data_IF_000285638189
#
_entry.id   IF_000285638189
#
_cell.length_a   1.000
_cell.length_b   1.000
_cell.length_c   1.000
_cell.angle_alpha   90.00
_cell.angle_beta   90.00
_cell.angle_gamma   90.00
#
_symmetry.space_group_name_H-M   'P 1'
#
loop_
_entity.id
_entity.type
_entity.pdbx_description
1 polymer ?
#
# COMPACT_ATOMS: atom_id res chain seq x y z
N UNK A 1 36.50 -16.62 30.01
CA UNK A 1 36.46 -17.73 29.13
C UNK A 1 34.69 -18.13 29.27
N UNK A 2 34.06 -17.51 28.58
CA UNK A 2 32.52 -17.76 28.31
C UNK A 2 32.36 -18.62 26.52
N UNK A 3 32.15 -19.61 26.53
CA UNK A 3 32.17 -20.39 25.06
C UNK A 3 31.47 -20.44 24.30
N UNK A 4 31.05 -19.76 23.01
CA UNK A 4 30.90 -19.79 21.83
C UNK A 4 29.18 -19.57 21.93
N UNK A 5 28.37 -17.79 21.92
CA UNK A 5 27.38 -18.27 21.06
C UNK A 5 27.34 -18.50 19.42
N UNK A 6 27.26 -19.59 18.72
CA UNK A 6 27.27 -20.04 17.28
C UNK A 6 25.98 -19.17 16.88
N UNK A 7 26.76 -18.23 15.65
CA UNK A 7 25.42 -17.27 15.00
C UNK A 7 24.78 -18.33 14.19
N UNK A 8 23.34 -18.30 14.28
CA UNK A 8 22.05 -19.08 13.70
C UNK A 8 22.46 -17.99 12.75
N UNK A 9 22.87 -18.58 11.12
CA UNK A 9 22.64 -17.91 10.22
C UNK A 9 21.60 -17.62 9.53
N UNK A 10 21.19 -16.97 9.56
CA UNK A 10 19.44 -15.89 8.95
C UNK A 10 19.14 -16.75 7.60
N UNK A 11 19.91 -17.37 6.80
CA UNK A 11 19.67 -18.25 5.33
C UNK A 11 18.50 -19.32 5.72
N UNK A 12 19.12 -19.85 7.40
CA UNK A 12 18.22 -21.27 7.25
C UNK A 12 16.55 -20.82 8.10
N UNK A 13 16.49 -19.68 8.14
CA UNK A 13 14.97 -19.25 8.70
C UNK A 13 14.04 -19.15 7.09
N UNK A 14 14.97 -18.32 6.57
CA UNK A 14 14.18 -17.64 5.24
C UNK A 14 13.96 -19.05 4.40
N UNK A 15 14.90 -20.33 4.17
CA UNK A 15 14.48 -21.31 3.87
C UNK A 15 13.49 -22.09 4.31
N UNK A 16 13.30 -22.00 5.32
CA UNK A 16 12.19 -22.51 5.92
C UNK A 16 10.76 -21.81 5.28
N UNK A 17 10.60 -20.77 5.67
CA UNK A 17 9.63 -19.80 5.19
C UNK A 17 9.07 -20.37 3.92
N UNK A 18 10.15 -19.87 2.81
CA UNK A 18 9.90 -20.21 1.48
C UNK A 18 9.43 -21.64 1.04
N UNK A 19 9.75 -22.19 1.50
CA UNK A 19 9.46 -23.70 1.10
C UNK A 19 8.21 -24.45 2.24
N UNK A 20 7.43 -23.86 3.06
CA UNK A 20 6.06 -23.52 4.12
C UNK A 20 5.13 -22.65 2.74
N UNK A 21 5.40 -21.76 1.94
CA UNK A 21 4.72 -21.12 1.08
C UNK A 21 4.37 -21.69 -0.03
N UNK A 22 5.19 -22.56 -0.36
CA UNK A 22 4.80 -23.68 -1.31
C UNK A 22 4.22 -24.67 -1.23
N UNK A 23 3.96 -25.29 0.38
CA UNK A 23 3.09 -26.01 0.54
C UNK A 23 1.71 -26.02 0.63
N UNK A 24 1.69 -24.81 1.06
CA UNK A 24 -0.13 -24.20 1.41
C UNK A 24 -0.81 -24.06 0.17
N UNK A 25 -0.27 -24.16 -1.50
CA UNK A 25 -1.33 -23.97 -2.68
C UNK A 25 -2.39 -25.39 -2.62
N UNK A 26 -2.20 -26.72 -2.18
CA UNK A 26 -2.51 -27.24 -2.58
C UNK A 26 -3.64 -28.46 -2.17
N UNK A 27 -4.42 -27.69 -0.90
CA UNK A 27 -5.85 -28.14 -0.06
C UNK A 27 -6.46 -27.54 0.02
N UNK A 28 -7.35 -26.75 -1.39
CA UNK A 28 -8.38 -26.20 -1.13
C UNK A 28 -9.75 -27.30 -1.47
N UNK A 29 -10.21 -27.42 -0.23
CA UNK A 29 -11.61 -28.51 -0.60
C UNK A 29 -13.19 -27.22 -0.53
N UNK A 30 -13.97 -27.54 -1.06
CA UNK A 30 -15.02 -26.72 -1.57
C UNK A 30 -15.60 -26.01 -0.14
N UNK A 31 -15.14 -24.33 0.26
CA UNK A 31 -15.58 -23.55 1.30
C UNK A 31 -16.83 -23.29 0.84
N UNK A 32 -18.30 -23.43 1.44
CA UNK A 32 -19.15 -22.65 1.18
C UNK A 32 -18.93 -21.26 1.44
N UNK A 33 -19.23 -20.62 0.22
CA UNK A 33 -20.15 -18.83 0.24
C UNK A 33 -20.48 -18.81 1.22
N UNK A 34 -20.29 -17.79 2.40
CA UNK A 34 -21.27 -17.26 3.21
C UNK A 34 -21.63 -15.90 2.28
N UNK A 35 -22.57 -15.75 2.05
CA UNK A 35 -23.07 -14.36 1.00
C UNK A 35 -22.57 -13.25 1.36
N UNK A 36 -22.37 -12.09 1.00
CA UNK A 36 -22.42 -10.73 1.40
C UNK A 36 -23.60 -10.45 2.24
N UNK A 37 -23.34 -10.17 2.97
CA UNK A 37 -24.98 -9.48 3.86
C UNK A 37 -25.47 -8.39 2.88
N UNK A 38 -26.69 -8.55 3.12
CA UNK A 38 -27.86 -7.83 2.51
C UNK A 38 -27.55 -6.31 2.84
N UNK A 39 -27.71 -5.71 1.73
CA UNK A 39 -27.09 -4.24 1.64
C UNK A 39 -27.92 -3.50 2.20
N UNK A 40 -28.96 -3.85 3.53
CA UNK A 40 -29.87 -2.83 4.00
C UNK A 40 -29.38 -3.46 5.67
N UNK A 41 -28.31 -4.52 5.81
CA UNK A 41 -28.53 -4.85 7.35
C UNK A 41 -27.45 -3.86 7.84
N UNK A 42 -27.75 -3.57 9.38
CA UNK A 42 -27.12 -2.98 10.43
C UNK A 42 -26.28 -3.82 11.04
N UNK A 43 -24.83 -3.47 11.15
CA UNK A 43 -24.39 -4.64 11.87
C UNK A 43 -23.51 -3.92 13.08
N UNK A 44 -22.86 -3.79 14.04
CA UNK A 44 -22.27 -3.54 15.07
C UNK A 44 -21.67 -4.67 15.82
N UNK A 45 -20.06 -4.42 15.56
CA UNK A 45 -19.42 -5.42 16.01
C UNK A 45 -18.42 -4.84 17.46
N UNK A 46 -18.09 -5.53 17.99
CA UNK A 46 -16.95 -4.65 19.26
C UNK A 46 -15.98 -5.89 19.31
N UNK A 47 -14.82 -5.56 19.19
CA UNK A 47 -13.62 -6.20 19.79
C UNK A 47 -13.05 -5.79 21.34
N UNK A 48 -12.30 -6.51 21.80
CA UNK A 48 -11.44 -5.92 22.99
C UNK A 48 -10.42 -6.30 22.99
N UNK A 49 -8.86 -6.42 22.50
CA UNK A 49 -7.63 -6.85 21.82
C UNK A 49 -6.68 -6.48 23.27
N UNK A 50 -6.11 -7.37 23.45
CA UNK A 50 -5.28 -7.75 24.29
C UNK A 50 -3.68 -7.84 23.62
N UNK A 51 -2.41 -6.99 23.94
CA UNK A 51 -1.34 -7.38 22.79
C UNK A 51 -0.19 -7.37 23.49
N UNK A 52 1.20 -6.90 23.01
CA UNK A 52 2.30 -6.36 23.24
C UNK A 52 3.01 -6.26 21.93
N UNK A 53 3.20 -4.78 22.13
CA UNK A 53 3.53 -4.34 20.76
C UNK A 53 5.01 -3.57 20.82
N UNK A 54 5.90 -3.65 20.05
CA UNK A 54 7.30 -2.58 19.90
C UNK A 54 7.81 -1.73 19.15
N UNK A 55 7.84 -0.33 19.97
CA UNK A 55 7.76 0.50 19.35
C UNK A 55 9.04 0.73 19.08
N UNK A 56 9.41 1.05 17.67
CA UNK A 56 11.07 1.29 17.52
C UNK A 56 11.13 2.67 16.98
N UNK A 57 9.82 3.82 16.66
CA UNK A 57 10.18 5.20 16.55
C UNK A 57 10.95 6.22 17.41
N UNK A 58 10.98 7.44 17.26
CA UNK A 58 12.17 8.18 17.84
C UNK A 58 11.04 8.76 19.14
N UNK A 59 9.82 8.50 18.82
CA UNK A 59 9.00 9.28 20.49
C UNK A 59 8.30 7.96 21.17
N UNK A 60 9.15 8.16 22.31
CA UNK A 60 9.16 6.93 23.62
C UNK A 60 9.32 5.32 22.69
N UNK A 61 10.13 5.41 22.41
CA UNK A 61 10.52 3.78 22.22
C UNK A 61 10.20 2.90 23.77
N UNK A 62 10.32 1.11 22.53
CA UNK A 62 10.00 0.48 23.71
C UNK A 62 9.13 -0.82 23.61
N UNK A 63 9.00 -1.63 24.41
CA UNK A 63 7.75 -2.75 24.48
C UNK A 63 7.02 -2.15 25.37
N UNK A 64 5.76 -2.68 24.86
CA UNK A 64 4.32 -2.01 26.07
C UNK A 64 3.40 -3.25 25.34
N UNK A 65 2.78 -3.44 26.91
CA UNK A 65 1.21 -4.24 26.91
C UNK A 65 0.19 -3.50 26.54
N UNK A 66 -0.51 -3.98 25.75
CA UNK A 66 -1.84 -3.44 25.06
C UNK A 66 -2.77 -3.34 25.54
N UNK A 67 -4.20 -2.89 25.35
CA UNK A 67 -5.44 -3.24 25.94
C UNK A 67 -5.85 -2.23 24.52
N UNK A 68 -7.10 -3.23 23.77
CA UNK A 68 -7.64 -1.72 22.57
C UNK A 68 -9.47 -2.52 22.87
N UNK A 69 -9.83 -1.48 22.67
CA UNK A 69 -11.39 -1.69 21.95
C UNK A 69 -11.32 -0.94 20.88
N UNK A 70 -12.00 -1.76 19.99
CA UNK A 70 -12.24 -1.78 18.45
C UNK A 70 -14.37 -1.54 17.95
N UNK A 71 -14.99 -0.79 18.27
CA UNK A 71 -15.71 -1.15 18.02
C UNK A 71 -16.00 -0.44 16.14
N UNK A 72 -16.78 -1.04 15.66
CA UNK A 72 -17.15 -1.52 14.50
C UNK A 72 -19.08 -1.21 14.01
N UNK A 73 -19.36 -0.59 13.17
CA UNK A 73 -20.71 0.16 12.94
C UNK A 73 -20.77 -0.12 11.27
N UNK A 74 -21.16 -0.87 10.95
CA UNK A 74 -21.75 -1.08 9.35
C UNK A 74 -23.42 -1.05 9.18
N UNK A 75 -23.62 0.17 7.98
CA UNK A 75 -25.12 0.45 7.53
C UNK A 75 -25.13 -0.03 6.08
N UNK A 76 -25.90 -0.93 5.14
CA UNK A 76 -25.27 -0.57 3.91
C UNK A 76 -23.93 -0.62 3.30
N UNK A 77 -23.61 0.42 2.15
CA UNK A 77 -22.68 1.00 2.21
C UNK A 77 -21.23 1.34 2.44
N UNK A 78 -22.21 2.58 3.83
CA UNK A 78 -21.30 3.04 4.97
C UNK A 78 -20.54 2.03 6.19
N UNK A 79 -20.00 2.39 6.59
CA UNK A 79 -18.50 1.56 7.31
C UNK A 79 -18.18 2.62 8.05
N UNK A 80 -17.68 2.56 9.70
CA UNK A 80 -17.25 3.18 10.64
C UNK A 80 -16.59 2.41 11.86
N UNK A 81 -15.30 2.28 11.79
CA UNK A 81 -14.63 1.45 12.85
C UNK A 81 -13.85 2.15 13.51
N UNK A 82 -13.57 2.02 15.26
CA UNK A 82 -12.71 3.23 15.93
C UNK A 82 -11.52 2.01 16.27
N UNK A 83 -9.81 2.63 17.02
CA UNK A 83 -9.16 1.82 17.05
C UNK A 83 -8.94 2.78 18.66
N UNK A 84 -9.11 2.40 19.65
CA UNK A 84 -8.90 3.02 21.13
C UNK A 84 -7.80 2.02 21.84
N UNK A 85 -6.65 1.79 21.73
CA UNK A 85 -5.50 1.05 21.86
C UNK A 85 -4.81 1.95 22.85
N UNK A 86 -4.79 1.23 24.63
CA UNK A 86 -4.11 2.38 25.24
C UNK A 86 -2.91 1.33 25.16
N UNK A 87 -1.96 1.50 24.96
CA UNK A 87 -0.50 0.78 25.16
C UNK A 87 0.17 1.39 26.91
N UNK A 88 0.67 0.10 27.44
CA UNK A 88 1.42 0.76 29.36
C UNK A 88 2.61 -0.25 29.38
N UNK A 89 3.14 -0.40 30.17
CA UNK A 89 4.28 -0.28 30.82
C UNK A 89 4.06 -0.99 32.44
N UNK A 90 4.41 -2.21 32.65
CA UNK A 90 4.88 -2.13 34.45
C UNK A 90 5.90 -2.73 34.96
N UNK A 91 7.00 -2.50 34.41
CA UNK A 91 8.30 -3.10 34.63
C UNK A 91 8.98 -2.38 35.57
N UNK A 92 8.90 -1.13 36.58
CA UNK A 92 8.89 -0.17 37.58
C UNK A 92 8.12 -0.38 38.85
N UNK A 93 6.89 -0.85 38.65
CA UNK A 93 6.20 -1.51 40.27
C UNK A 93 5.19 -0.46 39.79
N UNK A 94 5.29 0.27 38.84
CA UNK A 94 4.08 1.36 38.51
C UNK A 94 3.38 1.22 37.27
N UNK A 95 2.14 1.45 37.14
CA UNK A 95 1.26 1.31 35.69
C UNK A 95 1.49 2.92 34.76
N UNK A 96 2.62 3.02 33.65
CA UNK A 96 3.16 3.96 33.20
C UNK A 96 1.91 4.18 31.65
N UNK A 97 1.48 4.53 31.44
CA UNK A 97 0.65 4.49 30.00
C UNK A 97 1.46 5.66 28.92
N UNK A 98 1.83 5.30 27.81
CA UNK A 98 2.40 5.59 26.94
C UNK A 98 2.02 6.81 26.20
N UNK A 99 2.18 8.08 26.67
CA UNK A 99 2.28 9.48 27.05
C UNK A 99 1.55 9.73 25.45
N UNK A 100 2.88 9.90 24.14
CA UNK A 100 2.61 9.79 22.96
C UNK A 100 1.56 9.27 22.41
N UNK A 101 0.29 8.42 22.83
CA UNK A 101 -0.60 8.00 22.17
C UNK A 101 -2.08 8.94 22.74
N UNK A 102 -1.81 10.13 23.72
CA UNK A 102 -2.87 10.38 24.23
C UNK A 102 -2.85 11.88 24.89
N UNK A 103 -1.10 12.10 24.99
CA UNK A 103 -1.12 13.05 25.15
C UNK A 103 -0.96 14.42 24.14
N UNK A 104 -1.68 15.37 24.06
CA UNK A 104 -1.70 16.09 22.99
C UNK A 104 -0.95 17.91 23.65
N UNK A 105 -0.06 18.48 23.09
CA UNK A 105 0.43 19.83 23.34
C UNK A 105 0.38 20.63 22.39
N UNK A 106 -0.33 20.35 21.26
CA UNK A 106 -0.80 21.35 20.10
C UNK A 106 -1.88 21.10 19.21
N UNK A 107 -2.59 21.53 18.88
CA UNK A 107 -3.79 21.63 17.48
C UNK A 107 -3.46 20.42 16.45
N UNK A 108 -2.08 20.38 16.18
CA UNK A 108 -1.78 19.57 14.90
C UNK A 108 -1.13 18.27 15.99
N UNK A 109 -0.79 18.56 17.08
CA UNK A 109 -0.45 17.60 17.69
C UNK A 109 -1.82 16.60 18.04
N UNK A 110 -2.99 17.58 18.16
CA UNK A 110 -3.93 16.92 18.44
C UNK A 110 -4.71 15.77 16.83
N UNK A 111 -4.46 16.50 16.44
CA UNK A 111 -5.08 15.51 14.83
C UNK A 111 -4.04 14.43 14.45
N UNK A 112 -2.90 14.42 15.02
CA UNK A 112 -1.81 13.68 14.69
C UNK A 112 -2.30 12.32 16.19
N UNK A 113 -2.53 12.49 16.89
CA UNK A 113 -3.17 11.75 17.99
C UNK A 113 -4.34 10.77 17.98
N UNK A 114 -5.51 11.82 17.59
CA UNK A 114 -6.59 11.59 17.70
C UNK A 114 -7.36 11.02 16.47
N UNK A 115 -6.90 11.72 15.41
CA UNK A 115 -7.70 11.15 13.83
C UNK A 115 -7.18 9.89 14.15
N UNK A 116 -5.75 9.02 14.22
CA UNK A 116 -5.69 7.81 14.03
C UNK A 116 -6.83 6.85 14.60
N UNK A 117 -7.49 7.23 15.89
CA UNK A 117 -8.18 6.52 16.48
C UNK A 117 -9.60 6.40 15.69
N UNK A 118 -9.49 6.97 14.45
CA UNK A 118 -10.83 6.57 13.47
C UNK A 118 -9.66 5.20 12.74
N UNK A 119 -10.16 4.20 12.89
CA UNK A 119 -9.65 3.09 12.32
C UNK A 119 -9.94 2.96 10.85
N UNK A 120 -11.45 3.50 10.28
CA UNK A 120 -11.97 3.62 9.19
C UNK A 120 -13.27 4.55 8.81
N UNK A 121 -13.27 5.05 7.86
CA UNK A 121 -14.80 5.45 7.66
C UNK A 121 -14.85 5.39 6.37
N UNK A 122 -15.88 4.22 5.72
CA UNK A 122 -16.16 4.19 4.49
C UNK A 122 -17.60 3.92 3.77
N UNK A 123 -17.38 4.65 2.19
CA UNK A 123 -18.81 4.50 1.92
C UNK A 123 -18.38 4.05 0.41
N UNK A 124 -19.19 2.59 0.06
CA UNK A 124 -18.93 2.03 -0.86
C UNK A 124 -17.45 1.00 -1.26
N UNK A 125 -17.59 0.89 -2.31
CA UNK A 125 -16.27 0.14 -2.49
C UNK A 125 -15.33 0.53 -3.59
N UNK A 126 -14.28 0.48 -3.75
CA UNK A 126 -13.57 0.67 -4.98
C UNK A 126 -14.02 0.18 -6.58
N UNK A 127 -14.59 1.66 -7.34
CA UNK A 127 -15.03 1.55 -8.57
C UNK A 127 -16.53 1.80 -8.73
N UNK A 128 -17.01 1.79 -7.02
CA UNK A 128 -18.31 2.40 -6.96
C UNK A 128 -18.30 3.75 -7.69
N UNK A 129 -19.56 4.34 -8.59
CA UNK A 129 -19.64 5.41 -8.97
C UNK A 129 -19.78 6.66 -7.75
N UNK A 130 -19.51 6.54 -6.38
CA UNK A 130 -19.14 7.00 -5.58
C UNK A 130 -18.40 5.79 -4.19
N UNK A 131 -16.92 6.27 -4.17
CA UNK A 131 -16.19 5.51 -3.29
C UNK A 131 -15.39 6.30 -2.59
N UNK A 132 -15.88 6.25 -1.29
CA UNK A 132 -15.03 7.02 0.14
C UNK A 132 -14.32 6.34 0.91
N UNK A 133 -13.21 6.49 1.51
CA UNK A 133 -12.41 5.79 2.74
C UNK A 133 -11.35 6.70 2.82
N UNK A 134 -11.84 7.07 4.77
CA UNK A 134 -10.89 7.65 5.35
C UNK A 134 -10.14 6.66 6.43
N UNK A 135 -8.69 6.17 6.19
CA UNK A 135 -8.46 5.00 6.63
C UNK A 135 -6.75 5.54 6.64
N UNK A 136 -6.33 4.24 7.26
CA UNK A 136 -4.66 3.41 6.57
C UNK A 136 -5.61 2.45 4.94
N UNK A 137 -4.60 2.67 4.29
CA UNK A 137 -4.65 2.00 2.97
C UNK A 137 -3.29 1.52 2.57
N UNK A 138 -2.93 0.39 1.78
CA UNK A 138 -1.90 -0.08 0.97
C UNK A 138 -1.57 -0.07 -0.30
N UNK A 139 -2.87 0.61 -1.03
CA UNK A 139 -2.87 -0.17 -2.48
C UNK A 139 -3.33 1.66 -3.38
N UNK A 140 -3.42 3.10 -2.81
CA UNK A 140 -4.00 3.94 -3.39
C UNK A 140 -3.25 4.14 -4.63
N UNK A 141 -3.69 4.27 -5.59
CA UNK A 141 -3.44 4.23 -7.13
C UNK A 141 -4.25 5.12 -7.92
N UNK A 142 -3.73 6.09 -8.56
CA UNK A 142 -4.54 7.06 -9.64
C UNK A 142 -4.14 6.85 -11.15
N UNK A 143 -5.06 6.73 -11.76
CA UNK A 143 -5.16 6.21 -12.54
C UNK A 143 -4.54 4.94 -13.33
N UNK A 144 -3.22 4.60 -14.14
CA UNK A 144 -2.53 3.40 -14.37
C UNK A 144 -1.50 3.31 -13.69
N UNK A 145 -1.02 4.22 -12.28
CA UNK A 145 -0.55 4.46 -11.45
C UNK A 145 0.45 4.87 -11.50
N UNK A 146 1.12 5.16 -12.96
CA UNK A 146 2.52 5.91 -13.60
C UNK A 146 3.20 7.03 -12.69
N UNK A 147 2.51 8.09 -11.71
CA UNK A 147 2.30 8.88 -11.23
C UNK A 147 2.60 8.59 -9.54
N UNK A 148 1.42 7.91 -9.13
CA UNK A 148 0.76 7.39 -7.92
C UNK A 148 0.22 6.15 -8.07
N UNK A 149 0.67 4.85 -7.72
CA UNK A 149 0.87 3.66 -7.82
C UNK A 149 0.71 2.45 -6.42
N UNK A 150 0.10 1.88 -6.24
CA UNK A 150 -0.16 1.41 -4.43
C UNK A 150 0.75 2.06 -3.40
N UNK A 151 0.51 3.33 -3.80
CA UNK A 151 1.13 4.15 -2.76
C UNK A 151 0.43 3.43 -0.85
N UNK A 152 0.94 3.65 -0.15
CA UNK A 152 0.81 3.19 1.53
C UNK A 152 1.01 4.22 2.45
N UNK A 153 0.27 4.66 3.37
CA UNK A 153 -0.01 5.10 3.85
C UNK A 153 0.42 4.44 5.91
N UNK A 154 0.54 2.86 5.37
CA UNK A 154 0.68 2.24 6.61
C UNK A 154 2.57 1.54 6.91
N UNK A 155 3.21 2.29 6.30
CA UNK A 155 4.74 2.51 6.03
C UNK A 155 5.46 2.50 7.81
N UNK A 156 5.21 3.14 8.77
CA UNK A 156 5.50 3.66 9.71
C UNK A 156 4.17 3.00 11.16
N UNK A 157 3.30 2.04 11.00
CA UNK A 157 2.56 1.46 11.76
C UNK A 157 3.65 -0.03 12.33
N UNK A 158 3.78 -0.22 13.48
CA UNK A 158 2.33 -0.10 14.46
C UNK A 158 3.12 1.72 15.35
N UNK A 159 4.13 2.25 14.89
CA UNK A 159 4.57 3.17 15.69
C UNK A 159 3.86 4.45 15.24
N UNK A 160 3.25 4.72 13.95
CA UNK A 160 2.56 5.65 14.05
C UNK A 160 1.41 5.24 12.88
N UNK A 161 0.54 5.59 12.75
CA UNK A 161 -1.49 5.45 12.01
C UNK A 161 -1.54 6.76 11.72
N UNK A 162 -1.02 6.95 9.84
CA UNK A 162 -1.88 7.84 9.34
C UNK A 162 -3.30 7.73 9.04
N UNK A 163 -4.47 8.50 9.17
CA UNK A 163 -5.43 8.78 8.59
C UNK A 163 -5.50 9.53 7.13
N UNK A 164 -5.48 8.60 6.12
CA UNK A 164 -5.42 9.31 4.54
C UNK A 164 -6.90 9.11 4.25
N UNK A 165 -7.02 9.42 3.24
CA UNK A 165 -8.33 9.80 2.66
C UNK A 165 -8.05 9.14 0.86
N UNK A 166 -8.65 8.49 0.50
CA UNK A 166 -9.19 8.00 -0.78
C UNK A 166 -10.41 8.61 -1.39
N UNK A 167 -10.89 8.97 -1.99
CA UNK A 167 -11.88 9.11 -2.96
C UNK A 167 -12.15 9.05 -4.47
N UNK A 168 -13.65 8.27 -4.89
CA UNK A 168 -13.85 8.56 -6.16
C UNK A 168 -15.12 9.04 -6.89
N UNK A 169 -15.15 9.50 -7.71
CA UNK A 169 -16.28 9.92 -8.12
C UNK A 169 -16.59 10.01 -9.33
N UNK A 170 -17.33 9.37 -9.95
CA UNK A 170 -18.28 8.88 -11.48
C UNK A 170 -19.26 9.87 -11.49
N UNK A 171 -19.14 10.47 -11.87
CA UNK A 171 -20.13 11.28 -13.35
C UNK A 171 -21.55 11.00 -13.21
N UNK A 172 -21.73 9.10 -13.54
CA UNK A 172 -22.53 8.64 -13.61
C UNK A 172 -23.43 8.58 -12.75
N UNK A 173 -23.13 8.88 -11.28
CA UNK A 173 -23.58 9.02 -10.43
C UNK A 173 -24.75 10.33 -10.54
N UNK A 174 -24.29 11.38 -11.15
CA UNK A 174 -25.51 12.33 -11.76
C UNK A 174 -26.26 12.52 -12.90
N UNK A 175 -25.83 11.16 -13.41
CA UNK A 175 -26.58 10.97 -15.17
C UNK A 175 -25.99 12.00 -15.80
N UNK A 176 -24.59 11.99 -15.61
CA UNK A 176 -23.24 12.62 -16.43
C UNK A 176 -22.44 12.15 -16.19
N UNK A 177 -21.92 11.19 -17.57
CA UNK A 177 -21.34 10.19 -17.57
C UNK A 177 -20.03 10.95 -18.17
N UNK A 178 -19.92 12.11 -18.56
CA UNK A 178 -18.81 12.63 -19.23
C UNK A 178 -17.18 12.91 -18.29
N UNK A 179 -17.22 12.80 -17.05
CA UNK A 179 -16.32 13.50 -16.49
C UNK A 179 -16.03 12.32 -15.03
N UNK A 180 -14.83 12.50 -14.42
CA UNK A 180 -15.17 11.49 -13.11
C UNK A 180 -13.66 12.47 -12.44
N UNK A 181 -13.59 12.27 -11.18
CA UNK A 181 -12.57 12.60 -10.36
C UNK A 181 -12.16 11.44 -9.17
N UNK A 182 -11.18 11.09 -9.23
CA UNK A 182 -10.49 10.26 -8.00
C UNK A 182 -9.17 11.06 -6.86
N UNK A 183 -8.89 11.26 -5.62
CA UNK A 183 -8.38 11.63 -5.73
C UNK A 183 -7.75 10.43 -4.09
N UNK A 184 -6.19 11.20 -3.67
CA UNK A 184 -5.49 10.71 -2.47
C UNK A 184 -5.04 11.67 -1.37
N UNK A 185 -5.37 11.28 -0.06
CA UNK A 185 -4.16 12.41 0.85
C UNK A 185 -3.55 11.54 1.83
N UNK A 186 -2.07 11.16 1.67
CA UNK A 186 -1.64 10.11 2.80
C UNK A 186 -1.95 10.59 4.22
N UNK A 187 -1.80 11.63 4.52
CA UNK A 187 -2.12 11.67 5.48
C UNK A 187 -2.90 13.00 6.12
N UNK A 188 -4.12 13.12 7.08
CA UNK A 188 -4.99 14.46 6.94
C UNK A 188 -4.54 14.70 7.68
N UNK A 189 -3.87 14.76 8.99
CA UNK A 189 -2.93 15.62 9.92
C UNK A 189 -1.76 16.15 9.54
N UNK A 190 -1.46 16.10 8.40
CA UNK A 190 -0.19 16.46 7.77
C UNK A 190 -0.37 17.55 6.37
N UNK A 191 -1.38 16.83 5.88
CA UNK A 191 -1.74 16.99 4.83
C UNK A 191 -0.70 17.62 3.76
N UNK A 192 0.56 15.75 3.83
CA UNK A 192 2.07 16.22 3.02
C UNK A 192 1.85 15.64 1.59
N UNK A 193 1.11 14.71 1.93
CA UNK A 193 1.05 13.96 0.59
C UNK A 193 -0.55 13.75 -0.08
N UNK A 194 -0.53 14.59 -1.62
CA UNK A 194 -1.98 14.89 -2.09
C UNK A 194 -1.37 14.56 -3.54
N UNK A 195 -2.88 13.76 -4.06
CA UNK A 195 -2.96 13.28 -5.20
C UNK A 195 -4.30 13.36 -6.01
N UNK A 196 -4.57 13.73 -7.23
CA UNK A 196 -5.80 14.04 -7.89
C UNK A 196 -5.61 13.49 -8.88
N UNK A 197 -6.56 12.96 -9.20
CA UNK A 197 -7.06 12.73 -11.09
C UNK A 197 -8.18 13.28 -11.54
N UNK A 198 -8.33 14.04 -12.53
CA UNK A 198 -9.66 14.10 -13.32
C UNK A 198 -10.08 13.79 -14.60
N UNK A 199 -10.76 13.48 -14.91
CA UNK A 199 -10.98 12.46 -16.40
C UNK A 199 -12.16 12.82 -16.91
N UNK A 200 -12.06 13.25 -18.28
CA UNK A 200 -13.45 12.89 -19.03
C UNK A 200 -13.57 11.55 -19.92
N UNK A 201 -14.90 11.68 -20.80
CA UNK A 201 -14.98 10.85 -21.25
C UNK A 201 -15.93 11.32 -23.24
N UNK A 202 -14.95 12.23 -23.61
CA UNK A 202 -15.55 12.91 -24.71
C UNK A 202 -16.24 12.33 -25.68
N UNK A 203 -16.52 10.65 -25.76
CA UNK A 203 -17.24 10.45 -26.60
C UNK A 203 -18.04 9.38 -26.44
N UNK A 204 -18.71 9.66 -24.72
CA UNK A 204 -19.42 8.50 -24.34
C UNK A 204 -21.18 8.55 -24.93
N UNK A 205 -21.20 9.74 -25.45
CA UNK A 205 -23.01 9.56 -26.26
C UNK A 205 -22.32 9.37 -27.38
N UNK A 206 -21.71 8.66 -27.85
CA UNK A 206 -21.28 8.58 -29.67
C UNK A 206 -21.38 7.03 -29.45
N UNK A 207 -22.28 6.52 -30.68
CA UNK A 207 -22.28 5.21 -30.66
C UNK A 207 -20.88 3.85 -31.62
N UNK A 208 -19.59 4.81 -31.33
CA UNK A 208 -18.56 4.48 -31.77
C UNK A 208 -18.32 3.16 -30.63
N UNK A 209 -18.42 1.66 -31.16
CA UNK A 209 -18.11 0.91 -30.32
C UNK A 209 -16.38 1.02 -29.77
N UNK A 210 -16.43 0.84 -28.76
CA UNK A 210 -15.11 1.31 -28.42
C UNK A 210 -14.54 2.59 -27.62
N UNK A 211 -14.90 3.41 -28.82
CA UNK A 211 -14.40 4.43 -27.93
C UNK A 211 -15.53 4.97 -27.64
N UNK A 212 -16.35 5.06 -27.43
CA UNK A 212 -17.21 5.65 -26.56
C UNK A 212 -16.81 5.60 -25.27
N UNK A 213 -16.04 4.56 -24.86
CA UNK A 213 -15.31 4.60 -22.94
C UNK A 213 -13.72 4.73 -23.30
N UNK A 214 -13.41 5.80 -24.43
CA UNK A 214 -12.22 6.55 -24.25
C UNK A 214 -12.69 7.49 -22.97
N UNK A 215 -11.29 7.48 -22.13
CA UNK A 215 -11.44 8.28 -20.87
C UNK A 215 -10.00 9.22 -21.31
N UNK A 216 -9.72 10.00 -21.06
CA UNK A 216 -8.57 11.75 -21.14
C UNK A 216 -8.77 12.17 -19.72
N UNK A 217 -7.26 11.98 -18.99
CA UNK A 217 -6.90 12.04 -17.78
C UNK A 217 -5.91 13.16 -17.35
N UNK A 218 -5.69 14.10 -16.67
CA UNK A 218 -4.72 14.54 -16.03
C UNK A 218 -4.72 14.44 -14.34
N UNK A 219 -3.63 14.00 -13.95
CA UNK A 219 -3.57 13.96 -12.67
C UNK A 219 -2.03 15.15 -11.90
N UNK A 220 -2.41 14.68 -11.14
CA UNK A 220 -0.62 15.44 -10.63
C UNK A 220 -1.04 15.09 -8.69
N UNK A 221 0.05 14.85 -8.09
CA UNK A 221 0.63 14.65 -6.98
C UNK A 221 1.66 15.83 -6.24
N UNK A 222 1.25 15.52 -5.68
CA UNK A 222 2.50 16.65 -4.83
C UNK A 222 3.07 16.35 -2.79
N UNK A 223 4.12 16.08 -3.02
CA UNK A 223 4.49 16.08 -0.99
C UNK A 223 5.27 17.78 -0.56
N UNK A 224 4.30 17.97 -0.11
CA UNK A 224 4.52 19.52 0.62
C UNK A 224 6.06 19.72 1.62
N UNK A 225 6.02 18.09 2.12
CA UNK A 225 7.29 17.87 3.28
C UNK A 225 7.61 16.38 2.91
N UNK A 226 8.89 16.62 1.99
CA UNK A 226 9.52 15.64 1.43
C UNK A 226 10.61 15.02 2.40
N UNK A 227 11.09 15.41 3.67
CA UNK A 227 11.73 15.04 4.79
C UNK A 227 11.23 15.21 5.87
N UNK A 228 10.05 14.72 5.89
CA UNK A 228 9.26 14.37 6.78
C UNK A 228 9.85 13.22 7.50
N UNK A 229 10.28 13.41 8.88
CA UNK A 229 10.61 11.95 9.74
C UNK A 229 12.35 12.50 9.57
N UNK A 230 12.63 13.44 8.93
CA UNK A 230 14.21 13.49 9.06
C UNK A 230 14.59 14.47 9.39
N UNK A 231 15.59 14.93 9.64
CA UNK A 231 15.94 16.53 10.04
C UNK A 231 16.45 17.39 9.07
N UNK A 232 15.43 18.30 8.95
CA UNK A 232 15.58 19.35 8.12
C UNK A 232 16.18 19.81 8.37
N UNK A 233 17.10 20.06 6.86
CA UNK A 233 18.28 21.09 6.77
C UNK A 233 17.45 22.05 5.23
N UNK A 234 16.98 23.09 5.76
CA UNK A 234 16.55 24.27 5.21
C UNK A 234 15.08 24.34 5.22
N UNK A 235 14.35 24.91 4.02
CA UNK A 235 13.23 25.55 3.84
C UNK A 235 12.52 24.42 3.66
N UNK A 236 10.90 24.16 3.62
CA UNK A 236 10.18 23.20 3.01
C UNK A 236 10.02 23.32 1.39
N UNK A 237 10.19 22.16 1.35
CA UNK A 237 10.58 21.58 -0.20
C UNK A 237 9.39 21.18 -0.55
N UNK A 238 8.75 21.53 -1.81
CA UNK A 238 7.62 20.69 -2.70
C UNK A 238 8.00 20.42 -3.55
N UNK A 239 8.21 18.95 -3.89
CA UNK A 239 8.07 18.03 -4.77
C UNK A 239 6.09 17.48 -5.39
N UNK A 240 6.07 18.02 -6.83
CA UNK A 240 5.16 17.87 -7.50
C UNK A 240 5.66 16.82 -8.72
N UNK A 241 4.77 16.16 -9.33
CA UNK A 241 4.84 15.04 -10.20
C UNK A 241 3.36 15.34 -11.09
N UNK A 242 3.55 15.56 -12.42
CA UNK A 242 2.26 15.55 -13.28
C UNK A 242 1.78 15.24 -14.62
N UNK A 243 0.80 14.75 -15.11
CA UNK A 243 1.00 14.15 -16.07
C UNK A 243 -0.45 13.74 -16.83
N UNK A 244 -0.49 13.60 -17.95
CA UNK A 244 -1.65 12.99 -18.57
C UNK A 244 -2.04 11.40 -18.95
N UNK A 245 -2.83 10.99 -18.92
CA UNK A 245 -3.02 9.62 -19.97
C UNK A 245 -4.38 9.78 -20.65
N UNK A 246 -4.60 8.70 -21.68
CA UNK A 246 -5.10 8.22 -22.33
C UNK A 246 -5.99 6.32 -22.00
N UNK A 247 -6.85 6.42 -21.73
CA UNK A 247 -7.56 5.04 -21.48
C UNK A 247 -8.40 4.65 -22.19
N UNK A 248 -8.52 3.23 -23.13
CA UNK A 248 -9.31 3.05 -24.10
C UNK A 248 -9.59 1.36 -23.50
N UNK A 249 -10.45 1.08 -23.14
CA UNK A 249 -11.39 -0.44 -22.93
C UNK A 249 -11.76 -0.87 -24.09
N UNK A 250 -10.44 -1.63 -25.06
CA UNK A 250 -10.75 -2.14 -26.53
C UNK A 250 -11.66 -3.78 -26.25
N UNK A 251 -11.37 -4.46 -25.20
CA UNK A 251 -12.53 -5.43 -24.86
C UNK A 251 -13.05 -5.52 -23.87
N UNK A 252 -13.85 -5.96 -23.32
CA UNK A 252 -14.89 -6.23 -22.38
C UNK A 252 -15.74 -7.05 -22.56
N UNK A 253 -15.71 -9.00 -22.32
CA UNK A 253 -16.26 -9.84 -22.64
C UNK A 253 -16.44 -10.43 -21.28
N UNK A 254 -18.08 -9.97 -20.22
CA UNK A 254 -18.02 -10.24 -19.29
C UNK A 254 -17.56 -11.41 -18.89
N UNK A 255 -16.77 -11.81 -17.88
CA UNK A 255 -16.56 -13.14 -17.11
C UNK A 255 -15.02 -14.03 -17.91
N UNK A 256 -15.29 -13.50 -19.30
CA UNK A 256 -13.94 -14.09 -19.74
C UNK A 256 -13.06 -14.18 -20.13
N UNK A 257 -12.54 -12.22 -20.87
CA UNK A 257 -11.41 -11.49 -20.90
C UNK A 257 -12.12 -10.23 -21.41
N UNK A 258 -11.29 -9.31 -20.39
CA UNK A 258 -10.88 -7.76 -20.30
C UNK A 258 -9.69 -7.42 -20.76
N UNK A 259 -9.50 -6.42 -21.80
CA UNK A 259 -8.43 -5.95 -22.38
C UNK A 259 -8.42 -3.79 -22.19
N UNK A 260 -7.84 -3.16 -21.78
CA UNK A 260 -7.86 -1.85 -21.44
C UNK A 260 -6.58 -1.78 -22.22
N UNK A 261 -6.55 -1.02 -22.52
CA UNK A 261 -5.15 -0.27 -23.62
C UNK A 261 -5.12 1.06 -22.51
N UNK A 262 -3.68 1.82 -22.67
CA UNK A 262 -3.49 2.96 -22.03
C UNK A 262 -1.77 3.64 -22.51
N UNK A 263 -1.78 4.83 -22.29
CA UNK A 263 -0.67 6.01 -22.42
C UNK A 263 -1.24 6.64 -21.74
N UNK A 264 0.36 6.98 -21.24
CA UNK A 264 0.92 7.49 -19.88
C UNK A 264 1.82 9.10 -20.45
N UNK A 265 1.88 10.01 -19.65
CA UNK A 265 3.07 10.80 -19.86
C UNK A 265 2.91 12.05 -18.80
N UNK A 266 4.50 12.43 -17.88
CA UNK A 266 4.45 12.29 -16.92
C UNK A 266 6.04 12.96 -16.35
N UNK A 267 5.52 14.26 -15.93
CA UNK A 267 6.88 15.11 -14.90
C UNK A 267 6.89 15.82 -14.06
N UNK A 268 8.15 15.25 -13.31
CA UNK A 268 8.65 15.66 -12.08
C UNK A 268 9.60 16.43 -11.69
N UNK A 269 8.36 17.92 -11.54
CA UNK A 269 8.62 19.13 -11.83
C UNK A 269 9.47 20.14 -12.51
N UNK A 270 9.35 19.65 -13.93
CA UNK A 270 9.93 19.83 -14.99
C UNK A 270 11.19 19.82 -15.55
N UNK A 271 11.53 18.27 -14.09
CA UNK A 271 12.91 18.80 -13.96
C UNK A 271 13.49 16.68 -15.69
N UNK A 272 12.51 16.33 -15.03
CA UNK A 272 12.62 14.91 -15.67
C UNK A 272 11.03 14.75 -16.13
N UNK A 273 10.86 13.89 -17.30
CA UNK A 273 9.59 13.28 -17.89
C UNK A 273 9.83 12.46 -18.07
N UNK A 274 8.80 11.12 -17.97
CA UNK A 274 8.72 10.15 -18.81
C UNK A 274 7.81 9.72 -19.35
N UNK A 275 7.20 8.37 -19.94
CA UNK A 275 6.11 7.86 -20.70
C UNK A 275 5.67 6.51 -20.41
N UNK A 276 4.46 5.94 -20.96
CA UNK A 276 4.62 4.77 -20.66
C UNK A 276 3.52 4.32 -22.14
N UNK A 277 3.35 3.42 -22.21
CA UNK A 277 1.73 2.58 -23.04
C UNK A 277 1.98 1.02 -22.39
N UNK A 278 1.17 0.83 -22.36
CA UNK A 278 1.06 -0.32 -22.06
C UNK A 278 -0.81 -1.20 -22.38
N UNK A 279 -1.09 -2.16 -21.76
CA UNK A 279 -2.09 -3.19 -21.59
C UNK A 279 -2.20 -3.91 -20.62
N UNK A 280 -3.23 -4.10 -19.92
CA UNK A 280 -4.01 -4.25 -19.13
C UNK A 280 -5.69 -5.09 -19.06
N UNK A 281 -5.61 -6.49 -18.11
CA UNK A 281 -7.29 -6.95 -18.32
C UNK A 281 -6.50 -7.97 -17.19
N UNK A 282 -8.32 -8.86 -17.68
CA UNK A 282 -8.58 -10.23 -16.65
C UNK A 282 -8.62 -11.12 -17.34
N UNK A 283 -8.30 -12.53 -17.49
CA UNK A 283 -8.89 -13.86 -17.81
C UNK A 283 -9.68 -14.51 -17.12
N UNK A 284 -10.95 -15.17 -17.37
CA UNK A 284 -11.27 -16.03 -17.23
C UNK A 284 -11.97 -15.11 -15.57
N UNK A 285 -11.92 -13.97 -15.39
CA UNK A 285 -12.50 -13.22 -14.61
C UNK A 285 -11.30 -13.41 -12.65
N UNK A 286 -10.55 -14.10 -13.18
CA UNK A 286 -9.40 -14.35 -11.94
C UNK A 286 -8.16 -14.05 -12.34
N UNK A 287 -7.68 -14.24 -13.46
CA UNK A 287 -5.98 -14.14 -13.87
C UNK A 287 -6.40 -12.14 -13.80
N UNK A 288 -4.86 -11.82 -13.88
CA UNK A 288 -5.58 -10.47 -14.16
C UNK A 288 -3.66 -10.40 -14.56
N UNK A 289 -3.50 -9.50 -15.72
CA UNK A 289 -2.30 -9.49 -16.21
C UNK A 289 -1.73 -8.08 -16.68
N UNK A 290 -1.08 -7.44 -16.68
CA UNK A 290 -0.18 -5.99 -17.47
C UNK A 290 0.79 -6.35 -17.94
N UNK A 291 1.32 -5.42 -19.02
CA UNK A 291 2.16 -5.61 -19.86
C UNK A 291 2.57 -3.69 -20.17
N UNK A 292 3.63 -3.20 -20.28
CA UNK A 292 3.97 -1.64 -20.46
C UNK A 292 5.61 -1.74 -20.86
N UNK A 293 5.39 -1.08 -21.77
CA UNK A 293 6.48 -0.28 -22.74
C UNK A 293 6.88 1.40 -21.97
N UNK A 294 8.20 1.54 -21.08
CA UNK A 294 8.37 2.56 -20.25
C UNK A 294 9.46 3.37 -21.12
N UNK A 295 9.36 4.58 -21.61
CA UNK A 295 10.35 5.97 -21.96
C UNK A 295 10.77 6.86 -20.76
N UNK A 296 11.69 6.67 -20.19
CA UNK A 296 12.13 7.12 -18.66
C UNK A 296 13.21 8.20 -19.49
N UNK A 297 12.90 9.55 -19.35
CA UNK A 297 14.19 10.50 -18.96
C UNK A 297 15.33 10.20 -17.94
N UNK A 298 16.32 11.09 -17.84
CA UNK A 298 17.47 11.13 -16.64
C UNK A 298 16.39 10.80 -15.37
N UNK A 299 17.12 10.47 -14.56
CA UNK A 299 16.55 10.60 -12.88
C UNK A 299 15.34 10.47 -13.02
N UNK A 300 14.48 10.10 -13.72
CA UNK A 300 13.06 10.06 -13.77
C UNK A 300 12.55 8.60 -13.25
N UNK A 301 12.04 8.85 -12.14
CA UNK A 301 10.87 7.64 -11.30
C UNK A 301 9.73 7.68 -11.49
N UNK A 302 9.25 6.13 -12.10
CA UNK A 302 8.07 5.94 -12.59
C UNK A 302 7.50 5.59 -11.25
N UNK A 303 6.13 5.68 -10.73
CA UNK A 303 5.41 5.36 -10.08
C UNK A 303 6.24 5.79 -8.70
N UNK A 304 6.23 7.38 -8.99
CA UNK A 304 7.34 8.36 -7.90
C UNK A 304 6.47 7.87 -6.57
N UNK A 305 5.15 8.42 -6.63
CA UNK A 305 4.71 7.89 -4.91
C UNK A 305 4.05 6.67 -5.11
N UNK A 306 5.17 5.42 -4.79
CA UNK A 306 4.45 4.27 -5.19
C UNK A 306 4.70 3.80 -3.34
N UNK A 307 4.37 2.46 -2.95
CA UNK A 307 4.26 1.70 -1.69
C UNK A 307 5.58 1.45 -0.62
N UNK A 308 6.65 2.04 -1.17
CA UNK A 308 7.47 2.85 -0.60
C UNK A 308 7.83 4.24 -0.24
N UNK A 309 6.97 4.74 -0.23
CA UNK A 309 7.44 6.50 -1.07
C UNK A 309 7.56 7.05 1.07
N UNK A 310 7.05 6.77 1.82
CA UNK A 310 6.53 7.44 2.94
C UNK A 310 8.13 7.11 3.39
N UNK A 311 8.93 5.59 3.56
CA UNK A 311 10.18 5.78 4.14
C UNK A 311 11.57 5.89 3.29
N UNK A 312 11.11 6.77 1.70
CA UNK A 312 12.01 7.21 0.57
C UNK A 312 12.14 8.56 0.37
N UNK A 313 11.36 9.18 0.76
CA UNK A 313 10.57 10.39 0.41
C UNK A 313 11.69 11.59 0.15
N UNK A 314 12.50 11.43 1.22
CA UNK A 314 14.12 11.93 1.19
C UNK A 314 14.65 12.36 0.40
N UNK A 315 14.71 11.01 -0.01
CA UNK A 315 16.05 10.35 -0.93
C UNK A 315 15.55 10.47 -2.59
N UNK A 316 14.09 10.29 -2.50
CA UNK A 316 13.83 10.36 -4.16
C UNK A 316 13.71 11.83 -4.49
N UNK A 317 13.71 12.93 -3.62
CA UNK A 317 13.29 14.05 -3.79
C UNK A 317 15.19 14.46 -3.73
N UNK A 318 15.92 13.92 -3.32
CA UNK A 318 17.26 14.20 -3.47
C UNK A 318 17.85 13.63 -4.60
N UNK A 319 17.37 12.59 -5.71
CA UNK A 319 17.32 12.28 -6.90
C UNK A 319 17.39 13.15 -7.43
N UNK A 320 15.86 13.60 -7.24
CA UNK A 320 15.24 14.32 -8.61
C UNK A 320 15.97 15.86 -8.45
N UNK A 321 16.12 16.23 -7.29
CA UNK A 321 16.70 17.50 -7.06
C UNK A 321 18.12 17.94 -7.72
N UNK A 322 19.13 16.89 -7.63
CA UNK A 322 20.72 16.74 -7.74
C UNK A 322 20.49 16.31 -9.00
N UNK A 323 20.24 15.06 -9.46
CA UNK A 323 20.09 14.54 -10.65
C UNK A 323 21.81 13.66 -10.64
N UNK A 324 21.64 13.45 -12.27
CA UNK A 324 22.96 12.56 -12.16
C UNK A 324 22.87 11.10 -11.83
N UNK A 325 21.90 10.72 -10.79
CA UNK A 325 21.70 9.15 -10.70
C UNK A 325 21.07 7.98 -11.50
N UNK A 326 20.46 8.27 -12.59
CA UNK A 326 20.10 7.35 -13.24
C UNK A 326 20.27 8.12 -15.19
N UNK A 327 20.68 7.11 -16.31
CA UNK A 327 19.92 7.51 -17.50
C UNK A 327 19.14 7.70 -18.17
N UNK A 328 18.70 8.10 -19.00
CA UNK A 328 17.45 8.02 -20.04
C UNK A 328 17.55 6.55 -20.30
N UNK A 329 16.13 6.25 -20.18
CA UNK A 329 15.96 4.48 -20.35
C UNK A 329 14.92 3.85 -21.28
N UNK A 330 14.92 2.70 -21.93
CA UNK A 330 13.55 2.17 -22.32
C UNK A 330 13.88 1.28 -21.28
N UNK A 331 12.67 0.95 -20.76
CA UNK A 331 12.51 -0.29 -19.97
C UNK A 331 10.81 -1.09 -20.32
N UNK A 332 10.62 -2.09 -19.57
CA UNK A 332 9.16 -2.87 -19.33
C UNK A 332 9.07 -3.08 -17.88
N UNK A 333 7.65 -3.15 -17.85
CA UNK A 333 7.10 -3.82 -16.33
C UNK A 333 5.94 -5.07 -16.90
N UNK A 334 6.40 -6.22 -16.44
CA UNK A 334 5.27 -7.50 -16.49
C UNK A 334 4.53 -7.31 -15.23
N UNK A 335 3.14 -7.69 -15.38
CA UNK A 335 2.10 -8.02 -14.25
C UNK A 335 1.55 -8.83 -14.01
N UNK A 336 1.63 -10.06 -13.15
CA UNK A 336 0.41 -11.16 -13.79
C UNK A 336 -0.24 -11.54 -11.74
N UNK A 337 -1.43 -11.80 -11.92
CA UNK A 337 -1.97 -11.96 -10.34
C UNK A 337 -3.48 -13.12 -10.66
N UNK A 338 -3.42 -13.42 -9.67
CA UNK A 338 -4.97 -14.21 -9.55
C UNK A 338 -6.00 -13.52 -8.42
N UNK A 339 -7.10 -13.46 -8.68
CA UNK A 339 -7.97 -13.36 -7.81
C UNK A 339 -9.34 -14.27 -7.98
N UNK A 340 -9.70 -14.66 -6.75
CA UNK A 340 -10.79 -15.69 -6.52
C UNK A 340 -11.70 -15.19 -5.92
N UNK A 341 -12.70 -15.72 -5.55
CA UNK A 341 -13.99 -15.76 -4.42
C UNK A 341 -13.92 -13.92 -4.86
N UNK A 342 -14.32 -13.00 -5.62
CA UNK A 342 -14.71 -11.97 -5.73
C UNK A 342 -13.49 -11.44 -4.69
N UNK A 343 -12.30 -11.09 -5.32
CA UNK A 343 -11.52 -10.65 -4.98
C UNK A 343 -10.97 -10.72 -3.21
N UNK A 344 -11.43 -11.84 -2.81
CA UNK A 344 -11.12 -12.35 -1.44
C UNK A 344 -9.97 -12.92 -1.07
N UNK A 345 -9.10 -13.88 -2.21
CA UNK A 345 -7.50 -13.93 -2.13
C UNK A 345 -7.06 -13.68 -3.59
N UNK A 346 -6.47 -12.80 -3.75
CA UNK A 346 -5.67 -12.53 -4.34
C UNK A 346 -4.18 -12.36 -4.31
N UNK A 347 -3.58 -12.55 -5.56
CA UNK A 347 -2.06 -12.53 -5.70
C UNK A 347 -1.40 -11.71 -6.85
N UNK A 348 -0.55 -10.89 -6.68
CA UNK A 348 0.13 -10.26 -8.18
C UNK A 348 1.66 -10.23 -7.72
N UNK A 349 2.21 -10.32 -8.88
CA UNK A 349 4.01 -10.28 -8.93
C UNK A 349 3.64 -9.52 -9.78
N UNK A 350 4.54 -8.28 -9.63
CA UNK A 350 5.05 -7.02 -10.89
C UNK A 350 6.59 -7.38 -11.09
N UNK A 351 7.40 -7.47 -12.12
CA UNK A 351 8.41 -7.04 -12.36
C UNK A 351 8.41 -6.13 -13.59
N UNK A 352 9.70 -5.10 -13.08
CA UNK A 352 9.58 -4.04 -14.18
C UNK A 352 11.56 -3.99 -14.18
N UNK A 353 11.69 -3.61 -15.13
CA UNK A 353 13.53 -3.02 -15.83
C UNK A 353 13.80 -2.81 -16.84
N UNK A 354 15.16 -2.16 -17.03
CA UNK A 354 15.43 -1.58 -18.41
C UNK A 354 15.22 -2.52 -19.80
N UNK A 355 15.65 -2.29 -20.63
CA UNK A 355 15.90 -3.25 -21.88
C UNK A 355 17.22 -3.74 -21.90
N UNK A 356 18.59 -2.27 -21.42
CA UNK A 356 19.55 -2.99 -21.29
C UNK A 356 20.59 -2.44 -20.43
N UNK A 357 21.14 -3.60 -20.17
CA UNK A 357 21.90 -3.21 -18.76
C UNK A 357 22.50 -1.69 -18.75
N UNK A 358 21.90 -1.25 -17.31
CA UNK A 358 22.59 0.41 -17.01
C UNK A 358 23.13 0.72 -15.27
N UNK A 359 24.07 1.30 -15.87
CA UNK A 359 24.52 2.03 -14.26
C UNK A 359 23.77 2.95 -13.49
N UNK A 360 23.15 2.29 -12.83
CA UNK A 360 22.65 3.27 -11.61
C UNK A 360 23.83 3.57 -10.40
N UNK A 361 23.35 4.20 -10.27
CA UNK A 361 24.50 5.17 -8.83
C UNK A 361 24.25 4.96 -7.71
N UNK A 362 22.84 4.82 -7.66
CA UNK A 362 21.76 5.00 -6.51
C UNK A 362 21.21 3.49 -6.12
N UNK A 363 21.46 3.34 -4.68
CA UNK A 363 20.60 1.84 -4.82
C UNK A 363 18.60 2.06 -4.71
N UNK A 364 17.93 3.10 -4.54
CA UNK A 364 16.85 2.87 -4.66
C UNK A 364 16.68 3.06 -6.64
N UNK A 365 17.54 3.16 -7.56
CA UNK A 365 16.83 3.25 -8.80
C UNK A 365 17.44 1.59 -9.30
N UNK A 366 17.89 0.98 -8.70
CA UNK A 366 18.42 -0.87 -8.96
C UNK A 366 17.59 -1.33 -9.51
N UNK A 367 17.40 -1.72 -10.75
CA UNK A 367 16.68 -3.17 -11.19
C UNK A 367 17.44 -4.27 -11.52
N UNK A 368 16.71 -5.11 -11.91
CA UNK A 368 15.02 -5.52 -11.74
C UNK A 368 14.62 -5.29 -10.43
N UNK A 369 13.50 -4.38 -10.86
CA UNK A 369 12.74 -4.23 -8.91
C UNK A 369 11.29 -5.54 -9.61
N UNK A 370 11.54 -6.28 -7.95
CA UNK A 370 9.96 -7.17 -7.56
C UNK A 370 9.46 -6.79 -6.91
N UNK A 371 8.03 -6.63 -7.24
CA UNK A 371 7.10 -6.23 -6.02
C UNK A 371 6.11 -7.64 -5.73
N UNK A 372 5.59 -7.89 -4.66
CA UNK A 372 4.61 -9.17 -4.89
C UNK A 372 3.73 -8.70 -3.53
N UNK A 373 2.49 -9.11 -3.36
CA UNK A 373 1.63 -8.80 -2.61
C UNK A 373 0.17 -10.63 -2.58
N UNK A 374 0.08 -10.83 -1.38
CA UNK A 374 -0.95 -11.89 -1.37
C UNK A 374 -1.54 -11.60 -0.18
N UNK A 375 -2.87 -11.62 -0.55
CA UNK A 375 -4.20 -11.26 1.11
C UNK A 375 -4.94 -12.95 0.91
N UNK A 376 -5.33 -12.57 1.74
CA UNK A 376 -6.75 -13.59 2.39
C UNK A 376 -7.33 -13.13 3.18
N UNK A 377 -8.74 -12.71 2.89
CA UNK A 377 -9.72 -12.10 3.65
C UNK A 377 -10.31 -12.47 4.54
N UNK A 378 -10.58 -11.93 5.68
CA UNK A 378 -11.74 -12.85 6.44
C UNK A 378 -12.55 -13.81 5.79
N UNK A 379 -13.50 -14.35 6.57
CA UNK A 379 -13.92 -15.45 6.24
C UNK A 379 -13.79 -16.71 4.65
N UNK A 380 -12.95 -16.25 4.06
CA UNK A 380 -12.74 -17.02 3.08
C UNK A 380 -12.27 -19.07 3.36
N UNK A 381 -10.90 -18.44 4.49
CA UNK A 381 -10.60 -19.66 5.02
C UNK A 381 -11.23 -19.94 6.52
N UNK A 382 -12.14 -20.40 7.16
CA UNK A 382 -12.17 -20.47 8.58
C UNK A 382 -11.29 -19.70 9.34
N UNK A 383 -11.61 -18.79 10.01
CA UNK A 383 -10.64 -18.38 11.08
C UNK A 383 -9.14 -17.70 10.48
N UNK A 384 -9.25 -17.52 9.47
CA UNK A 384 -8.13 -17.41 9.00
C UNK A 384 -8.13 -16.23 8.11
N UNK A 385 -6.80 -15.01 8.61
CA UNK A 385 -7.02 -13.90 7.12
C UNK A 385 -5.03 -13.64 7.42
N UNK A 386 -4.96 -13.11 6.09
CA UNK A 386 -3.56 -12.74 5.93
C UNK A 386 -3.13 -12.44 4.73
N UNK A 387 -2.28 -11.17 5.03
CA UNK A 387 -1.69 -10.38 4.32
C UNK A 387 -0.07 -10.30 4.31
N UNK A 388 0.80 -10.04 3.01
CA UNK A 388 1.70 -10.48 2.61
C UNK A 388 2.10 -9.29 1.80
N UNK A 389 3.12 -8.22 1.86
CA UNK A 389 3.51 -7.64 0.75
C UNK A 389 5.31 -7.83 0.94
N UNK A 390 6.36 -8.25 -0.36
CA UNK A 390 7.26 -8.41 -0.80
C UNK A 390 7.91 -7.32 -1.70
N UNK A 391 8.51 -6.14 -1.31
CA UNK A 391 9.19 -5.03 -2.80
C UNK A 391 10.83 -5.41 -2.17
N UNK A 392 11.40 -5.83 -3.49
CA UNK A 392 13.00 -6.31 -3.60
C UNK A 392 12.92 -5.26 -5.25
N UNK A 393 14.42 -5.00 -4.72
CA UNK A 393 15.23 -3.92 -5.48
C UNK A 393 16.47 -4.93 -6.10
N UNK A 394 17.23 -4.64 -7.06
CA UNK A 394 18.44 -5.15 -7.69
C UNK A 394 18.97 -6.90 -7.47
N UNK A 395 17.42 -7.21 -8.39
CA UNK A 395 17.26 -8.88 -8.65
C UNK A 395 18.18 -9.19 -9.43
N UNK A 396 19.46 -9.42 -9.24
CA UNK A 396 20.24 -9.93 -10.35
C UNK A 396 20.42 -11.60 -10.34
N UNK A 397 20.05 -11.66 -9.49
CA UNK A 397 19.67 -13.48 -9.69
C UNK A 397 18.91 -14.46 -8.46
N UNK A 398 18.23 -15.34 -8.83
CA UNK A 398 17.54 -16.06 -8.28
C UNK A 398 17.72 -16.26 -6.50
N UNK A 399 19.14 -16.03 -6.08
CA UNK A 399 19.52 -16.49 -5.17
C UNK A 399 19.18 -14.79 -4.23
N UNK A 400 18.67 -13.79 -4.97
CA UNK A 400 18.52 -12.72 -4.15
C UNK A 400 16.88 -12.58 -3.89
N UNK A 401 16.26 -13.36 -4.24
CA UNK A 401 15.00 -13.38 -3.86
C UNK A 401 14.89 -13.86 -2.58
N UNK A 402 15.65 -14.44 -1.74
CA UNK A 402 16.14 -14.94 0.11
C UNK A 402 16.63 -13.69 0.40
N UNK A 403 17.06 -12.78 -0.07
CA UNK A 403 18.26 -11.94 0.27
C UNK A 403 16.60 -10.95 0.76
N UNK A 404 17.36 -10.58 2.14
CA UNK A 404 16.26 -9.41 2.65
C UNK A 404 17.00 -8.04 2.26
N UNK A 405 17.80 -7.52 1.97
CA UNK A 405 19.05 -6.37 1.52
C UNK A 405 18.11 -6.06 0.03
N UNK A 406 18.22 -4.60 -0.08
CA UNK A 406 17.49 -3.72 -1.05
C UNK A 406 15.95 -4.42 -0.74
N UNK A 407 15.28 -4.42 0.19
CA UNK A 407 14.07 -5.48 0.06
C UNK A 407 12.99 -4.76 1.41
N UNK A 408 11.85 -4.58 0.94
CA UNK A 408 10.99 -4.60 2.04
C UNK A 408 9.33 -5.48 2.46
N UNK A 409 9.39 -6.57 3.34
CA UNK A 409 9.03 -7.40 3.43
C UNK A 409 7.67 -7.01 4.62
N UNK A 410 6.32 -6.84 4.67
CA UNK A 410 6.10 -7.19 4.97
C UNK A 410 4.35 -8.31 5.69
N UNK A 411 3.84 -8.95 6.58
CA UNK A 411 3.01 -9.63 6.93
C UNK A 411 2.79 -9.79 8.32
N UNK A 412 1.48 -10.00 7.81
CA UNK A 412 -0.04 -9.91 8.99
C UNK A 412 -0.26 -11.33 8.73
N UNK A 413 -1.00 -11.91 10.00
CA UNK A 413 -1.44 -13.48 9.54
C UNK A 413 -2.66 -13.36 11.45
N UNK A 414 -3.59 -13.42 11.24
CA UNK A 414 -4.55 -13.19 11.79
C UNK A 414 -5.39 -14.76 12.04
N UNK A 415 -5.36 -15.33 13.24
CA UNK A 415 -6.08 -16.77 13.47
C UNK A 415 -6.84 -16.67 14.17
N UNK A 416 -8.33 -16.65 13.86
CA UNK A 416 -9.25 -17.08 14.92
C UNK A 416 -9.61 -17.99 15.43
N UNK A 417 -10.03 -18.11 16.71
CA UNK A 417 -10.35 -19.18 17.22
C UNK A 417 -11.36 -19.03 18.53
N UNK A 418 -12.45 -19.50 17.83
CA UNK A 418 -14.22 -18.93 18.51
C UNK A 418 -14.16 -17.42 18.70
N UNK A 419 -14.55 -16.67 19.91
CA UNK A 419 -14.90 -15.24 19.63
C UNK A 419 -13.24 -14.53 19.55
N UNK A 420 -12.19 -15.15 20.15
CA UNK A 420 -10.97 -14.91 20.04
C UNK A 420 -10.43 -14.60 18.67
N UNK A 421 -9.40 -13.65 17.81
CA UNK A 421 -8.24 -13.29 17.09
C UNK A 421 -7.29 -13.06 17.46
N UNK A 422 -5.94 -13.77 17.15
CA UNK A 422 -4.63 -13.64 17.45
C UNK A 422 -3.97 -13.35 16.14
N UNK A 423 -3.67 -12.04 16.50
CA UNK A 423 -3.01 -11.11 15.08
C UNK A 423 -1.36 -10.96 15.19
N UNK A 424 -0.69 -11.94 14.14
CA UNK A 424 0.89 -11.39 14.39
C UNK A 424 1.08 -10.37 13.53
N UNK A 425 1.85 -9.15 13.48
CA UNK A 425 1.94 -8.53 12.69
C UNK A 425 3.92 -8.68 12.32
N UNK A 426 5.17 -8.53 11.32
CA UNK A 426 5.93 -8.95 11.18
C UNK A 426 6.44 -7.95 9.85
N UNK A 427 7.23 -7.16 10.29
CA UNK A 427 7.84 -6.28 9.29
C UNK A 427 9.35 -6.28 9.02
N UNK A 428 9.98 -6.06 8.17
CA UNK A 428 11.21 -5.80 8.19
C UNK A 428 11.35 -4.72 6.44
N UNK A 429 12.52 -3.77 6.92
CA UNK A 429 12.47 -2.30 6.01
C UNK A 429 14.06 -2.61 6.24
N UNK A 430 14.60 -2.67 4.95
CA UNK A 430 16.14 -2.39 4.24
C UNK A 430 15.89 -0.92 4.19
N UNK A 431 17.05 -0.51 5.17
CA UNK A 431 17.66 1.21 5.14
C UNK A 431 18.87 1.51 4.91
N UNK A 432 19.27 1.57 3.52
CA UNK A 432 20.92 1.45 3.51
C UNK A 432 21.42 2.57 4.12
N UNK A 433 20.70 3.67 4.21
CA UNK A 433 21.23 5.04 5.19
C UNK A 433 21.29 4.78 6.53
N UNK A 434 21.35 4.12 7.19
CA UNK A 434 21.08 4.05 8.32
C UNK A 434 22.65 2.59 8.92
N UNK A 435 23.80 2.77 8.57
CA UNK A 435 25.10 2.26 9.08
C UNK A 435 24.97 2.19 10.53
N UNK A 436 25.28 1.37 11.31
CA UNK A 436 25.78 -0.15 10.97
C UNK A 436 24.38 -0.42 10.87
N UNK A 437 23.31 -0.38 11.52
CA UNK A 437 22.17 -1.23 11.91
C UNK A 437 20.98 -0.94 10.25
N UNK A 438 21.13 -1.05 9.31
CA UNK A 438 20.53 -0.52 7.65
C UNK A 438 19.00 -1.66 8.05
N UNK A 439 18.60 -2.36 9.41
CA UNK A 439 17.40 -3.33 9.50
C UNK A 439 16.41 -2.34 10.41
N UNK A 440 15.06 -2.37 9.89
CA UNK A 440 14.13 -1.98 11.04
C UNK A 440 13.03 -3.06 10.78
N UNK A 441 13.47 -3.63 12.22
CA UNK A 441 12.33 -4.67 12.32
C UNK A 441 11.39 -4.47 13.74
N UNK A 442 9.97 -4.39 13.15
CA UNK A 442 8.82 -4.26 13.53
C UNK A 442 7.90 -5.26 13.61
N UNK A 443 7.73 -5.74 15.04
CA UNK A 443 6.76 -7.15 15.53
C UNK A 443 5.50 -6.84 16.47
N UNK A 444 4.54 -7.30 16.26
CA UNK A 444 3.50 -7.20 17.10
C UNK A 444 2.66 -8.33 17.26
N UNK A 445 2.31 -8.78 18.32
CA UNK A 445 1.18 -9.96 19.06
C UNK A 445 0.38 -8.86 19.69
N UNK A 446 -1.30 -9.58 18.81
CA UNK A 446 -2.26 -9.14 19.64
C UNK A 446 -3.09 -10.08 19.92
N UNK A 447 -4.04 -10.56 20.71
CA UNK A 447 -4.97 -11.25 20.54
C UNK A 447 -6.44 -10.15 21.11
N UNK A 448 -7.02 -10.10 19.97
CA UNK A 448 -8.78 -9.63 20.36
C UNK A 448 -9.60 -10.59 20.77
N UNK A 449 -10.89 -10.50 21.36
CA UNK A 449 -12.10 -11.28 21.51
C UNK A 449 -13.21 -10.27 20.89
N UNK A 450 -13.83 -10.72 20.32
CA UNK A 450 -14.90 -10.17 19.51
C UNK A 450 -16.72 -10.28 20.95
N UNK A 451 -16.76 -9.00 21.73
CA UNK A 451 -17.72 -9.41 22.74
C UNK A 451 -18.92 -9.45 21.86
N UNK A 452 -19.88 -8.96 20.47
CA UNK A 452 -20.66 -9.27 20.01
C UNK A 452 -20.82 -9.00 18.23
#
# INVERSE_FOLDING_TARGET
MLPGLKEVSMPTLLRRCAVMLVFCGLAVGPAFSQGTPPADSFGFHMALGIGIQNFTGPVEPGTFSSIGLAPDISFGKFGIGLDLTINYDTNNGSLYIRRADWVVNSFQNFLEVYLPKIAYIRYGLKGDPLFLELGSFNDATLGDGFIMGSYSNMLFMPDQRHLGLQADLDGNLFNVPFFGFESVIGNLAQMDVLGGRVFVRPLVSTELPVLNNLEVGFTAAVDTNPFFGTLSVGNPSTIAVYGGDIRVPLVNVKDAFSLLAFIDVASIQSKSAGGMIGVSGRIISIFTYGLQLRALGADFIPDYFGPTYDLLRDQQYMIVQTGGFSPAMLGWLVSAGTSFLGDTIVFRVTLDGPFAPSAFTDPLLRYPHLRGTFSIEEGVVPGISFDFSYDKKALATLSDLVSAEDAAIQAQFNFRTGPAIISFLYKIVFDPTQSPHPWHVTSGLQTSIALF
#
